data_IF_248030927051
#
_entry.id   IF_248030927051
#
_cell.length_a   1.000
_cell.length_b   1.000
_cell.length_c   1.000
_cell.angle_alpha   90.00
_cell.angle_beta   90.00
_cell.angle_gamma   90.00
#
_symmetry.space_group_name_H-M   'P 1'
#
loop_
_entity.id
_entity.type
_entity.pdbx_description
1 polymer ?
#
# COMPACT_ATOMS: atom_id res chain seq x y z
N UNK A 1 45.21 26.83 21.12
CA UNK A 1 44.27 28.17 20.13
C UNK A 1 43.97 26.87 18.96
N UNK A 2 42.90 26.09 19.02
CA UNK A 2 43.01 24.93 17.93
C UNK A 2 41.43 25.62 17.48
N UNK A 3 40.95 26.23 15.89
CA UNK A 3 39.66 26.61 15.40
C UNK A 3 39.26 25.59 15.05
N UNK A 4 37.66 25.81 15.71
CA UNK A 4 36.49 24.89 15.60
C UNK A 4 36.70 25.27 14.27
N UNK A 5 36.20 24.14 13.48
CA UNK A 5 35.46 24.97 12.00
C UNK A 5 34.11 24.51 12.22
N UNK A 6 33.31 25.76 11.86
CA UNK A 6 31.89 26.47 11.78
C UNK A 6 30.99 25.09 11.15
N UNK A 7 30.47 24.83 12.09
CA UNK A 7 29.60 23.93 11.00
C UNK A 7 28.58 25.09 10.54
N UNK A 8 28.63 24.89 8.40
CA UNK A 8 27.51 25.56 8.24
C UNK A 8 25.71 25.18 8.25
N UNK A 9 25.65 26.34 8.99
CA UNK A 9 24.31 26.37 8.74
C UNK A 9 23.36 26.06 7.54
N UNK A 10 22.58 25.05 6.87
CA UNK A 10 22.02 25.02 5.69
C UNK A 10 21.47 26.09 5.32
N UNK A 11 21.88 26.92 4.06
CA UNK A 11 21.61 28.01 3.48
C UNK A 11 19.86 27.73 3.50
N UNK A 12 18.54 28.68 3.96
CA UNK A 12 17.14 28.37 3.44
C UNK A 12 16.87 28.98 2.04
N UNK A 13 17.59 28.67 1.33
CA UNK A 13 17.34 28.91 -0.15
C UNK A 13 16.12 28.75 -0.71
N UNK A 14 14.94 29.78 -1.15
CA UNK A 14 14.42 29.43 -1.11
C UNK A 14 14.15 28.62 -2.83
N UNK A 15 12.97 27.03 -2.93
CA UNK A 15 13.11 26.13 -4.31
C UNK A 15 12.47 27.00 -5.37
N UNK A 16 12.92 28.13 -5.81
CA UNK A 16 12.10 28.60 -6.93
C UNK A 16 11.38 27.99 -8.01
N UNK A 17 12.49 27.12 -8.62
CA UNK A 17 11.78 25.72 -9.21
C UNK A 17 10.59 25.06 -9.19
N UNK A 18 11.12 24.59 -7.34
CA UNK A 18 9.94 24.10 -7.10
C UNK A 18 8.48 24.50 -6.88
N UNK A 19 8.36 26.33 -6.23
CA UNK A 19 7.17 26.79 -6.36
C UNK A 19 6.66 26.95 -7.54
N UNK A 20 7.37 27.33 -8.72
CA UNK A 20 7.14 27.52 -10.38
C UNK A 20 6.08 26.20 -10.54
N UNK A 21 7.08 25.01 -10.23
CA UNK A 21 6.71 23.98 -10.56
C UNK A 21 5.15 23.95 -10.30
N UNK A 22 4.76 24.15 -8.83
CA UNK A 22 3.68 24.24 -7.92
C UNK A 22 2.07 24.63 -8.62
N UNK A 23 2.78 26.44 -8.59
CA UNK A 23 1.90 27.52 -8.58
C UNK A 23 1.75 27.81 -10.47
N UNK A 24 2.41 27.34 -11.28
CA UNK A 24 2.03 27.18 -12.65
C UNK A 24 2.59 26.58 -13.80
N UNK A 25 3.32 25.57 -13.58
CA UNK A 25 3.71 24.52 -14.19
C UNK A 25 2.72 23.27 -14.36
N UNK A 26 2.36 22.39 -12.90
CA UNK A 26 1.56 21.61 -12.64
C UNK A 26 0.54 22.06 -13.20
N UNK A 27 -0.32 23.06 -12.75
CA UNK A 27 -1.69 23.39 -13.11
C UNK A 27 -1.81 23.83 -14.35
N UNK A 28 -1.62 24.18 -14.99
CA UNK A 28 -1.31 24.79 -16.88
C UNK A 28 -1.18 22.97 -17.26
N UNK A 29 -0.28 22.26 -17.06
CA UNK A 29 -0.22 20.45 -17.28
C UNK A 29 -1.18 19.78 -17.24
N UNK A 30 -1.85 20.03 -15.69
CA UNK A 30 -3.08 19.31 -14.99
C UNK A 30 -4.24 19.77 -15.99
N UNK A 31 -4.49 20.79 -15.96
CA UNK A 31 -5.68 21.74 -17.26
C UNK A 31 -5.88 20.74 -18.16
N UNK A 32 -4.35 20.53 -19.46
CA UNK A 32 -4.79 19.82 -20.75
C UNK A 32 -4.90 18.67 -20.54
N UNK A 33 -3.82 17.58 -19.27
CA UNK A 33 -3.82 16.17 -19.27
C UNK A 33 -4.74 15.62 -18.69
N UNK A 34 -5.32 16.15 -17.41
CA UNK A 34 -5.89 15.99 -16.22
C UNK A 34 -7.30 16.96 -15.58
N UNK A 35 -8.13 17.23 -16.69
CA UNK A 35 -9.21 18.35 -16.47
C UNK A 35 -9.38 18.12 -15.02
N UNK A 36 -10.29 17.06 -14.45
CA UNK A 36 -10.96 16.77 -13.41
C UNK A 36 -10.07 16.90 -11.78
N UNK A 37 -8.56 16.65 -12.05
CA UNK A 37 -7.36 16.83 -11.07
C UNK A 37 -8.16 17.95 -10.22
N UNK A 38 -7.97 19.24 -10.65
CA UNK A 38 -8.10 20.62 -10.00
C UNK A 38 -9.34 20.88 -8.91
N UNK A 39 -10.11 20.48 -9.76
CA UNK A 39 -11.39 20.12 -8.99
C UNK A 39 -11.74 18.48 -7.86
N UNK A 40 -11.18 17.72 -7.74
CA UNK A 40 -11.00 16.61 -7.14
C UNK A 40 -10.05 17.25 -6.17
N UNK A 41 -8.93 18.01 -6.13
CA UNK A 41 -8.24 18.13 -5.33
C UNK A 41 -8.61 19.07 -3.89
N UNK A 42 -9.52 20.39 -4.39
CA UNK A 42 -10.28 21.07 -3.80
C UNK A 42 -11.42 20.19 -2.80
N UNK A 43 -12.10 19.65 -3.56
CA UNK A 43 -13.47 18.59 -3.04
C UNK A 43 -12.90 18.15 -2.01
N UNK A 44 -11.42 17.14 -2.05
CA UNK A 44 -11.35 16.37 -1.21
C UNK A 44 -10.08 16.91 0.03
N UNK A 45 -9.92 17.97 -0.40
CA UNK A 45 -9.33 19.10 0.62
C UNK A 45 -10.60 19.64 1.42
N UNK A 46 -11.52 19.68 1.27
CA UNK A 46 -12.61 20.25 1.85
C UNK A 46 -13.30 19.78 2.94
N UNK A 47 -13.59 18.23 1.83
CA UNK A 47 -14.16 17.03 2.52
C UNK A 47 -13.97 16.65 3.51
N UNK A 48 -12.32 16.41 3.98
CA UNK A 48 -11.90 15.97 4.74
C UNK A 48 -11.93 16.40 6.60
N UNK A 49 -12.66 17.77 6.47
CA UNK A 49 -13.21 18.20 7.61
C UNK A 49 -15.02 18.63 7.38
N UNK A 50 -15.51 17.99 6.71
CA UNK A 50 -17.33 18.09 6.79
C UNK A 50 -17.48 17.21 8.05
N UNK A 51 -18.73 17.47 8.35
CA UNK A 51 -19.32 16.96 9.53
C UNK A 51 -19.36 15.09 9.33
N UNK A 52 -19.14 14.43 10.03
CA UNK A 52 -18.93 12.82 9.68
C UNK A 52 -20.96 12.50 9.20
N UNK A 53 -21.60 13.01 9.37
CA UNK A 53 -22.90 12.90 8.60
C UNK A 53 -23.24 13.77 7.52
N UNK A 54 -22.38 14.46 7.15
CA UNK A 54 -22.77 15.38 5.82
C UNK A 54 -21.59 14.56 4.59
N UNK A 55 -20.20 13.63 5.43
CA UNK A 55 -19.56 12.76 4.87
C UNK A 55 -20.32 11.41 4.52
N UNK A 56 -21.22 11.11 5.39
CA UNK A 56 -22.09 9.60 5.01
C UNK A 56 -23.02 9.83 4.25
N UNK A 57 -23.80 11.57 3.47
CA UNK A 57 -24.81 11.62 3.06
C UNK A 57 -24.06 11.63 1.52
N UNK A 58 -22.89 12.68 1.57
CA UNK A 58 -22.16 12.43 0.00
C UNK A 58 -21.51 11.14 0.14
N UNK A 59 -21.31 10.36 0.82
CA UNK A 59 -21.09 8.49 0.07
C UNK A 59 -21.80 8.16 -0.37
N UNK A 60 -23.35 8.37 0.62
CA UNK A 60 -24.64 7.55 0.54
C UNK A 60 -25.07 8.09 -1.22
N UNK A 61 -25.13 9.59 -1.25
CA UNK A 61 -25.40 9.88 -2.85
C UNK A 61 -24.20 9.73 -3.85
N UNK A 62 -23.11 9.32 -3.71
CA UNK A 62 -22.43 8.46 -5.09
C UNK A 62 -22.69 6.82 -4.84
N UNK A 63 -22.74 6.52 -4.07
CA UNK A 63 -23.09 5.38 -3.91
C UNK A 63 -24.66 5.00 -4.74
N UNK A 64 -25.57 5.82 -4.78
CA UNK A 64 -26.88 5.40 -5.32
C UNK A 64 -26.33 6.12 -6.34
N UNK A 65 -25.73 6.69 -6.67
CA UNK A 65 -25.26 7.03 -8.39
C UNK A 65 -24.77 6.02 -9.30
N UNK A 66 -23.75 5.52 -8.33
CA UNK A 66 -22.58 4.43 -8.69
C UNK A 66 -24.11 3.22 -8.78
N UNK A 67 -24.86 2.62 -7.92
CA UNK A 67 -25.34 1.60 -8.04
C UNK A 67 -26.70 1.48 -9.18
N UNK A 68 -27.11 2.79 -9.69
CA UNK A 68 -28.35 3.20 -10.39
C UNK A 68 -27.23 2.58 -11.82
N UNK A 69 -26.33 3.49 -11.92
CA UNK A 69 -25.41 3.50 -13.23
C UNK A 69 -25.06 1.48 -13.84
N UNK A 70 -24.13 1.54 -12.57
CA UNK A 70 -23.80 -0.46 -12.49
C UNK A 70 -25.12 -1.13 -13.03
N UNK A 71 -26.19 -0.97 -12.17
CA UNK A 71 -27.03 -1.76 -12.95
C UNK A 71 -27.61 -1.25 -13.87
N UNK A 72 -27.76 -0.17 -14.09
CA UNK A 72 -28.06 -0.26 -16.16
C UNK A 72 -27.43 -0.52 -16.93
N UNK A 73 -26.14 -0.07 -16.79
CA UNK A 73 -25.37 -0.10 -18.07
C UNK A 73 -24.00 -1.02 -17.68
N UNK A 74 -24.25 -2.40 -16.62
CA UNK A 74 -23.08 -3.34 -16.35
C UNK A 74 -23.71 -4.40 -16.14
N UNK A 75 -23.51 -5.43 -17.46
CA UNK A 75 -24.60 -6.69 -16.96
C UNK A 75 -24.40 -7.45 -16.18
N UNK A 76 -22.77 -7.34 -15.58
CA UNK A 76 -22.40 -8.72 -14.50
C UNK A 76 -23.40 -8.19 -13.12
N UNK A 77 -23.46 -6.46 -13.32
CA UNK A 77 -24.24 -6.38 -11.52
C UNK A 77 -25.75 -6.18 -11.64
N UNK A 78 -25.98 -5.92 -13.25
CA UNK A 78 -27.45 -6.20 -13.24
C UNK A 78 -27.84 -7.93 -12.61
N UNK A 79 -27.20 -8.12 -13.53
CA UNK A 79 -27.72 -9.97 -13.57
C UNK A 79 -27.58 -10.58 -12.03
N UNK A 80 -26.61 -10.33 -11.20
CA UNK A 80 -26.32 -10.46 -9.64
C UNK A 80 -27.14 -9.42 -8.97
N UNK A 81 -27.89 -8.54 -9.14
CA UNK A 81 -29.13 -7.11 -8.26
C UNK A 81 -30.11 -8.25 -8.56
N UNK A 82 -30.62 -8.78 -9.86
CA UNK A 82 -31.62 -9.37 -9.89
C UNK A 82 -31.71 -10.93 -9.40
N UNK A 83 -30.71 -11.43 -9.61
CA UNK A 83 -30.72 -12.66 -8.85
C UNK A 83 -30.97 -12.71 -7.31
N UNK A 84 -30.56 -11.91 -7.24
CA UNK A 84 -30.54 -11.38 -5.26
C UNK A 84 -31.59 -10.64 -4.78
N UNK A 85 -32.89 -10.98 -6.01
CA UNK A 85 -33.93 -9.44 -5.99
C UNK A 85 -34.05 -8.16 -5.33
N UNK A 86 -32.72 -7.45 -5.71
CA UNK A 86 -32.86 -6.40 -5.58
C UNK A 86 -33.04 -4.94 -6.82
N UNK A 87 -32.98 -3.87 -6.39
CA UNK A 87 -32.81 -2.76 -7.12
C UNK A 87 -31.46 -1.90 -6.28
N UNK A 88 -30.86 -0.71 -7.33
CA UNK A 88 -30.39 0.07 -6.68
C UNK A 88 -31.07 0.81 -5.58
N UNK A 89 -32.44 0.80 -5.78
CA UNK A 89 -33.57 1.49 -4.36
C UNK A 89 -33.80 1.06 -3.16
N UNK A 90 -33.30 -0.36 -3.19
CA UNK A 90 -33.39 -1.14 -1.71
C UNK A 90 -31.99 -1.12 -1.05
N UNK A 91 -30.92 -0.14 -1.14
CA UNK A 91 -29.75 0.23 -0.67
C UNK A 91 -30.36 1.74 -0.32
N UNK A 92 -30.21 1.91 0.41
CA UNK A 92 -30.96 3.09 1.56
C UNK A 92 -29.71 4.12 2.65
N UNK A 93 -29.22 2.91 3.40
CA UNK A 93 -27.83 3.74 4.25
C UNK A 93 -26.63 2.63 3.72
N UNK A 94 -25.87 2.81 5.13
CA UNK A 94 -24.82 1.82 4.65
C UNK A 94 -25.02 0.10 5.41
N UNK A 95 -26.01 0.51 6.01
CA UNK A 95 -26.29 -0.65 6.89
C UNK A 95 -26.86 -1.72 5.74
N UNK A 96 -26.88 -1.79 4.39
CA UNK A 96 -28.04 -2.10 3.43
C UNK A 96 -26.75 -2.77 2.79
N UNK A 97 -25.57 -2.35 2.63
CA UNK A 97 -24.76 -2.41 2.05
C UNK A 97 -24.70 -4.21 1.94
N UNK A 98 -24.15 -4.85 2.94
CA UNK A 98 -24.59 -6.03 2.95
C UNK A 98 -25.13 -7.00 2.67
N UNK A 99 -26.52 -6.64 1.81
CA UNK A 99 -27.35 -7.12 1.07
C UNK A 99 -26.80 -7.53 -0.23
N UNK A 100 -25.73 -6.36 -1.12
CA UNK A 100 -25.26 -7.28 -1.98
C UNK A 100 -24.14 -8.14 -2.09
N UNK A 101 -23.73 -9.11 -2.60
CA UNK A 101 -23.10 -9.37 -3.15
C UNK A 101 -21.69 -9.12 -2.98
N UNK A 102 -20.58 -9.94 -2.33
CA UNK A 102 -19.20 -9.39 -2.25
C UNK A 102 -18.56 -9.54 -4.00
N UNK A 103 -17.90 -8.92 -4.59
CA UNK A 103 -17.49 -9.12 -5.40
C UNK A 103 -16.19 -9.59 -5.29
N UNK A 104 -15.35 -10.68 -5.66
CA UNK A 104 -13.94 -11.34 -5.54
C UNK A 104 -13.40 -11.02 -6.57
N UNK A 105 -12.03 -11.22 -6.48
CA UNK A 105 -10.73 -11.08 -7.80
C UNK A 105 -11.19 -12.53 -8.85
N UNK A 106 -12.37 -13.46 -8.91
CA UNK A 106 -12.11 -14.61 -9.53
C UNK A 106 -13.19 -13.88 -10.25
N UNK A 107 -14.66 -13.18 -9.33
CA UNK A 107 -15.76 -12.94 -10.33
C UNK A 107 -15.11 -11.81 -11.40
N UNK A 108 -13.87 -10.82 -11.29
CA UNK A 108 -13.40 -10.00 -12.08
C UNK A 108 -12.67 -10.74 -12.99
N UNK A 109 -11.76 -11.43 -12.97
CA UNK A 109 -11.49 -13.07 -14.03
C UNK A 109 -12.05 -12.72 -14.54
N UNK A 110 -13.32 -13.94 -14.17
CA UNK A 110 -14.69 -14.79 -15.49
C UNK A 110 -15.07 -13.59 -15.58
N UNK A 111 -15.62 -12.62 -15.34
CA UNK A 111 -16.34 -12.06 -16.39
C UNK A 111 -15.88 -10.34 -16.43
N UNK A 112 -14.79 -10.60 -16.83
CA UNK A 112 -14.10 -9.18 -17.11
C UNK A 112 -15.21 -8.35 -18.07
N UNK A 113 -15.46 -9.07 -19.21
CA UNK A 113 -15.81 -8.56 -20.23
C UNK A 113 -18.04 -7.67 -20.11
N UNK A 114 -18.12 -8.43 -19.12
CA UNK A 114 -19.68 -8.08 -18.28
C UNK A 114 -19.36 -7.41 -17.05
N UNK A 115 -18.31 -7.31 -16.53
CA UNK A 115 -17.72 -5.73 -15.25
C UNK A 115 -17.86 -4.42 -15.98
N UNK A 116 -17.39 -4.53 -17.65
CA UNK A 116 -17.26 -3.03 -18.08
C UNK A 116 -18.46 -2.18 -18.42
N UNK A 117 -18.35 -0.89 -17.74
CA UNK A 117 -19.71 -0.44 -18.13
C UNK A 117 -19.83 0.00 -19.78
N UNK A 118 -21.17 -0.02 -20.48
CA UNK A 118 -21.54 0.34 -22.00
C UNK A 118 -21.54 1.54 -21.73
N UNK A 119 -21.76 2.26 -20.90
CA UNK A 119 -22.33 3.71 -21.29
C UNK A 119 -20.50 4.74 -21.01
N UNK A 120 -19.15 3.48 -20.78
CA UNK A 120 -18.04 4.63 -20.94
C UNK A 120 -17.10 4.18 -22.13
N UNK A 121 -17.44 5.07 -23.65
CA UNK A 121 -16.57 4.70 -24.56
C UNK A 121 -14.88 4.30 -24.32
N UNK A 122 -14.47 3.28 -25.47
CA UNK A 122 -12.74 2.87 -24.71
C UNK A 122 -12.14 3.44 -24.95
N UNK A 123 -11.89 4.89 -25.33
CA UNK A 123 -11.22 5.73 -25.33
C UNK A 123 -11.20 7.04 -24.14
N UNK A 124 -12.26 6.92 -23.48
CA UNK A 124 -12.08 7.01 -22.18
C UNK A 124 -11.98 6.21 -21.05
N UNK A 125 -11.32 4.90 -21.39
CA UNK A 125 -10.28 3.83 -20.55
C UNK A 125 -9.28 3.33 -20.07
N UNK A 126 -8.86 3.83 -19.27
CA UNK A 126 -7.28 3.75 -19.40
C UNK A 126 -7.33 1.88 -18.51
N UNK A 127 -6.51 1.15 -19.21
CA UNK A 127 -6.47 0.07 -18.71
C UNK A 127 -5.50 -0.12 -17.70
N UNK A 128 -5.57 -1.44 -16.51
CA UNK A 128 -4.68 -1.25 -15.71
C UNK A 128 -4.69 -2.34 -15.36
N UNK A 129 -3.38 -2.91 -14.44
CA UNK A 129 -3.51 -4.43 -13.84
C UNK A 129 -2.68 -4.40 -12.55
N UNK A 130 -2.89 -5.40 -12.29
CA UNK A 130 -2.15 -5.57 -10.45
C UNK A 130 -0.77 -6.66 -10.88
N UNK A 131 -0.12 -6.37 -10.09
CA UNK A 131 1.57 -7.22 -9.87
C UNK A 131 1.69 -8.45 -10.31
N UNK A 132 0.38 -9.48 -9.96
CA UNK A 132 0.44 -10.83 -10.23
C UNK A 132 1.07 -11.62 -8.78
N UNK A 133 0.88 -11.26 -7.75
CA UNK A 133 1.87 -11.92 -6.58
C UNK A 133 0.98 -13.26 -6.50
N UNK A 134 -0.02 -13.42 -6.70
CA UNK A 134 -0.42 -15.30 -6.67
C UNK A 134 -1.01 -15.79 -8.25
N UNK A 135 0.57 -15.26 -9.20
CA UNK A 135 0.46 -15.83 -10.47
C UNK A 135 -0.59 -15.28 -12.01
N UNK A 136 -1.76 -14.59 -11.45
CA UNK A 136 -2.17 -14.39 -12.43
C UNK A 136 -2.37 -13.06 -12.39
N UNK A 137 -2.16 -11.68 -13.22
CA UNK A 137 -1.99 -10.14 -12.63
C UNK A 137 -3.80 -9.91 -13.12
N UNK A 138 -4.39 -9.28 -12.47
CA UNK A 138 -5.80 -8.82 -12.39
C UNK A 138 -5.83 -7.69 -13.40
N UNK A 139 -6.39 -7.53 -14.63
CA UNK A 139 -7.11 -6.56 -15.13
C UNK A 139 -8.24 -5.62 -15.01
N UNK A 140 -7.92 -4.51 -15.00
CA UNK A 140 -9.46 -3.36 -15.04
C UNK A 140 -9.12 -2.37 -15.77
N UNK A 141 -10.13 -1.81 -15.44
CA UNK A 141 -10.11 -0.46 -16.27
C UNK A 141 -10.99 0.97 -15.60
N UNK A 142 -10.19 1.47 -15.30
CA UNK A 142 -10.17 3.08 -14.86
C UNK A 142 -10.77 4.29 -15.95
N UNK A 143 -12.29 4.63 -15.66
CA UNK A 143 -12.21 6.09 -16.56
C UNK A 143 -11.68 7.44 -16.29
N UNK A 144 -11.03 8.08 -17.59
CA UNK A 144 -10.26 8.86 -16.84
C UNK A 144 -10.30 10.25 -16.38
N UNK A 145 -11.81 10.23 -15.66
CA UNK A 145 -11.95 11.25 -14.34
C UNK A 145 -11.53 10.82 -13.12
N UNK A 146 -11.65 9.23 -12.98
CA UNK A 146 -11.73 8.12 -11.80
C UNK A 146 -9.88 8.43 -11.70
N UNK A 147 -9.19 8.51 -12.99
CA UNK A 147 -7.66 8.32 -12.68
C UNK A 147 -7.19 9.90 -11.91
N UNK A 148 -7.54 10.95 -12.77
CA UNK A 148 -7.52 12.10 -12.09
C UNK A 148 -7.97 11.90 -10.60
N UNK A 149 -8.93 11.68 -10.22
CA UNK A 149 -9.43 11.73 -8.70
C UNK A 149 -8.68 10.75 -7.97
N UNK A 150 -7.45 9.82 -8.59
CA UNK A 150 -6.79 8.97 -7.54
C UNK A 150 -5.55 10.01 -7.65
N UNK A 151 -4.84 10.93 -8.17
CA UNK A 151 -3.92 11.64 -8.67
C UNK A 151 -4.29 12.48 -7.16
N UNK A 152 -5.57 13.49 -7.32
CA UNK A 152 -5.73 13.69 -6.49
C UNK A 152 -5.95 13.57 -4.97
N UNK A 153 -5.97 12.14 -4.87
CA UNK A 153 -6.56 11.57 -3.35
C UNK A 153 -5.12 11.35 -3.18
N UNK A 154 -3.86 11.02 -3.87
CA UNK A 154 -2.72 10.98 -3.82
C UNK A 154 -2.10 12.13 -3.12
N UNK A 155 -2.30 12.97 -3.85
CA UNK A 155 -1.26 14.27 -3.78
C UNK A 155 -1.91 15.29 -1.95
N UNK A 156 -3.66 14.94 -2.06
CA UNK A 156 -3.56 14.92 -0.90
C UNK A 156 -3.17 14.16 0.78
N UNK A 157 -3.24 13.19 0.92
CA UNK A 157 -2.66 12.22 1.29
C UNK A 157 -1.34 12.09 1.21
N UNK A 158 -0.19 13.02 0.80
CA UNK A 158 1.15 12.97 0.61
C UNK A 158 1.10 14.37 1.14
N UNK A 159 0.38 15.31 1.28
CA UNK A 159 0.46 16.79 1.84
C UNK A 159 0.64 16.58 3.62
N UNK A 160 -0.41 15.39 3.85
CA UNK A 160 -0.23 15.14 5.32
C UNK A 160 0.92 14.85 6.20
N UNK A 161 2.00 14.65 4.86
CA UNK A 161 3.35 14.00 5.46
C UNK A 161 4.31 15.44 5.08
N UNK A 162 4.07 16.54 5.00
CA UNK A 162 4.46 17.79 4.13
C UNK A 162 4.84 17.30 2.81
N UNK A 163 4.79 16.11 2.26
CA UNK A 163 5.08 16.78 0.84
C UNK A 163 4.11 16.86 -0.60
N UNK A 164 4.46 18.17 -1.04
CA UNK A 164 3.73 18.54 -1.96
C UNK A 164 4.51 18.61 -3.53
N UNK A 165 3.27 18.85 -4.39
CA UNK A 165 3.79 19.06 -5.77
C UNK A 165 4.58 20.27 -5.86
N UNK A 166 5.90 19.79 -6.50
CA UNK A 166 7.15 20.50 -6.59
C UNK A 166 8.19 20.26 -5.92
N UNK A 167 8.06 19.45 -4.67
CA UNK A 167 8.94 18.93 -4.22
C UNK A 167 9.91 17.89 -4.33
N UNK A 168 11.03 17.65 -4.20
CA UNK A 168 11.53 16.54 -4.51
C UNK A 168 11.39 15.49 -3.61
N UNK A 169 11.41 14.51 -4.19
CA UNK A 169 11.44 13.00 -3.32
C UNK A 169 12.03 11.74 -3.81
N UNK A 170 12.61 11.18 -2.90
CA UNK A 170 12.93 9.85 -3.14
C UNK A 170 12.30 8.91 -3.06
N UNK A 171 12.27 8.01 -4.08
CA UNK A 171 11.44 6.67 -4.58
C UNK A 171 11.62 5.18 -4.72
N UNK A 172 12.65 5.01 -4.14
CA UNK A 172 12.70 3.66 -3.50
C UNK A 172 11.65 2.88 -3.71
N UNK A 173 11.09 1.89 -5.37
CA UNK A 173 9.92 1.30 -5.54
C UNK A 173 10.44 -0.07 -6.27
N UNK A 174 9.49 -0.97 -5.90
CA UNK A 174 9.45 -2.12 -6.53
C UNK A 174 8.56 -2.73 -7.71
N UNK A 175 8.00 -1.53 -8.32
CA UNK A 175 6.87 -1.88 -9.25
C UNK A 175 7.64 -1.89 -10.89
N UNK A 176 8.07 -2.64 -11.63
CA UNK A 176 8.69 -2.30 -13.19
C UNK A 176 7.28 -1.81 -13.76
N UNK A 177 6.38 -2.00 -13.99
CA UNK A 177 5.30 -1.74 -14.46
C UNK A 177 5.34 0.05 -14.13
N UNK A 178 5.72 0.79 -12.91
CA UNK A 178 5.31 1.95 -12.61
C UNK A 178 6.71 3.04 -13.16
N UNK A 179 7.81 1.90 -12.85
CA UNK A 179 9.10 2.69 -13.66
C UNK A 179 9.78 2.13 -14.89
N UNK A 180 9.16 1.51 -15.40
CA UNK A 180 9.59 0.88 -16.76
C UNK A 180 11.22 0.29 -16.28
N UNK A 181 11.88 -0.18 -17.46
CA UNK A 181 13.06 -0.84 -17.38
C UNK A 181 14.49 0.03 -17.40
N UNK A 182 14.03 1.32 -16.75
CA UNK A 182 15.40 2.26 -16.64
C UNK A 182 16.18 1.92 -15.06
N UNK A 183 17.24 1.14 -14.92
CA UNK A 183 18.16 1.17 -13.71
C UNK A 183 18.75 2.47 -12.94
N UNK A 184 18.55 3.55 -14.41
CA UNK A 184 19.68 4.84 -13.69
C UNK A 184 18.46 5.27 -13.01
N UNK A 185 19.14 5.86 -11.66
CA UNK A 185 18.31 6.39 -10.22
C UNK A 185 17.89 8.25 -11.20
N UNK A 186 19.56 8.27 -11.83
CA UNK A 186 19.40 10.01 -12.63
C UNK A 186 17.66 9.71 -13.08
N UNK A 187 17.35 11.30 -12.46
CA UNK A 187 16.06 11.60 -13.24
C UNK A 187 15.87 11.63 -14.39
N UNK A 188 15.31 11.20 -15.34
CA UNK A 188 14.44 11.63 -16.59
C UNK A 188 14.05 13.09 -16.73
N UNK A 189 14.06 13.30 -17.69
CA UNK A 189 13.46 15.24 -18.08
C UNK A 189 11.99 15.49 -17.30
N UNK A 190 10.86 14.10 -17.53
CA UNK A 190 9.82 14.66 -16.89
C UNK A 190 9.84 14.03 -15.86
N UNK A 191 10.95 13.11 -14.32
CA UNK A 191 10.84 12.97 -13.39
C UNK A 191 11.47 14.80 -12.67
N UNK A 192 12.40 15.06 -13.55
CA UNK A 192 13.06 16.03 -12.87
C UNK A 192 12.44 17.47 -13.29
N UNK A 193 11.35 17.80 -14.13
CA UNK A 193 10.90 18.85 -14.13
C UNK A 193 9.23 19.06 -14.08
N UNK A 194 8.83 17.85 -13.91
CA UNK A 194 7.36 18.10 -13.46
C UNK A 194 6.61 17.23 -12.15
N UNK A 195 7.25 15.82 -12.09
CA UNK A 195 7.29 15.30 -10.73
C UNK A 195 8.59 15.21 -9.88
N UNK A 196 9.30 15.53 -10.17
CA UNK A 196 10.86 16.00 -9.05
C UNK A 196 10.87 14.63 -8.22
N UNK A 197 10.96 13.50 -8.50
CA UNK A 197 10.94 12.02 -8.43
C UNK A 197 12.80 11.82 -8.57
N UNK A 198 13.33 10.88 -7.32
CA UNK A 198 14.33 10.16 -7.70
C UNK A 198 13.94 8.94 -7.65
N UNK A 199 13.83 8.29 -8.45
CA UNK A 199 13.68 6.37 -8.44
C UNK A 199 14.98 5.45 -8.43
N UNK A 200 14.73 4.63 -7.06
CA UNK A 200 15.40 3.63 -7.19
C UNK A 200 15.05 2.05 -7.43
N UNK A 201 14.99 1.47 -8.56
CA UNK A 201 14.17 -0.07 -8.74
C UNK A 201 14.78 -0.60 -8.10
N UNK A 202 13.43 -1.47 -6.70
CA UNK A 202 14.02 -2.68 -5.90
C UNK A 202 13.71 -3.65 -6.16
N UNK A 203 13.03 -4.01 -7.38
CA UNK A 203 12.98 -5.71 -7.30
C UNK A 203 14.07 -6.54 -7.06
N UNK A 204 15.47 -6.38 -7.77
CA UNK A 204 16.63 -6.32 -7.84
C UNK A 204 17.71 -5.41 -8.16
N UNK A 205 17.64 -4.68 -6.77
CA UNK A 205 18.87 -3.61 -6.63
C UNK A 205 20.51 -4.09 -6.25
N UNK A 206 21.16 -3.76 -6.91
CA UNK A 206 22.55 -4.28 -6.46
C UNK A 206 23.31 -2.98 -5.42
N UNK A 207 23.95 -3.20 -4.57
CA UNK A 207 24.90 -2.52 -3.56
C UNK A 207 25.43 -1.20 -4.84
N UNK A 208 25.51 -1.48 -6.01
CA UNK A 208 26.38 -0.18 -6.52
C UNK A 208 25.35 0.69 -6.89
N UNK A 209 23.96 -0.04 -7.15
CA UNK A 209 22.68 0.97 -7.79
C UNK A 209 22.10 1.73 -6.40
N UNK A 210 22.56 0.86 -5.03
CA UNK A 210 22.11 1.76 -3.74
C UNK A 210 23.15 2.97 -3.47
N UNK A 211 24.57 2.52 -4.02
CA UNK A 211 25.30 3.57 -3.82
C UNK A 211 25.46 4.72 -4.96
N UNK A 212 25.26 4.18 -6.32
CA UNK A 212 24.76 5.85 -7.07
C UNK A 212 23.53 6.42 -6.64
N UNK A 213 22.76 5.40 -6.08
CA UNK A 213 21.36 6.25 -5.20
C UNK A 213 21.84 7.44 -4.60
N UNK A 214 22.78 6.70 -3.45
CA UNK A 214 22.96 7.56 -2.44
C UNK A 214 23.71 8.98 -2.96
N UNK A 215 24.59 9.19 -3.97
CA UNK A 215 25.07 10.07 -4.92
C UNK A 215 23.98 11.19 -5.54
N UNK A 216 23.00 10.54 -6.05
CA UNK A 216 21.59 11.54 -6.45
C UNK A 216 21.23 11.54 -5.46
N UNK A 217 20.79 11.14 -3.95
CA UNK A 217 20.02 11.84 -2.65
C UNK A 217 21.17 13.01 -2.75
N UNK A 218 22.41 12.47 -2.76
CA UNK A 218 23.46 13.90 -2.07
C UNK A 218 23.18 15.74 -2.98
N UNK A 219 23.17 14.64 -3.92
CA UNK A 219 22.92 15.91 -5.41
C UNK A 219 21.82 16.69 -4.79
N UNK A 220 20.73 15.89 -5.20
CA UNK A 220 19.36 16.77 -4.92
C UNK A 220 18.96 16.98 -4.02
N UNK A 221 19.15 16.40 -2.68
CA UNK A 221 18.87 16.56 -1.47
C UNK A 221 17.23 17.20 -1.20
N UNK A 222 16.71 15.60 -1.64
CA UNK A 222 14.91 15.44 -1.07
C UNK A 222 14.82 15.54 0.15
N UNK A 223 13.90 16.56 0.80
CA UNK A 223 13.02 16.48 1.98
C UNK A 223 12.47 15.02 2.43
N UNK A 224 11.82 14.70 1.43
CA UNK A 224 10.97 13.18 1.27
C UNK A 224 11.56 11.99 0.47
N UNK A 225 10.50 10.92 1.48
CA UNK A 225 10.73 9.69 0.41
C UNK A 225 9.12 9.28 0.25
N UNK A 226 9.08 8.57 -0.90
CA UNK A 226 7.82 7.71 -1.06
C UNK A 226 8.09 6.20 -1.65
N UNK A 227 8.22 4.87 -0.55
CA UNK A 227 8.81 3.89 -0.75
C UNK A 227 7.96 2.62 -0.35
N UNK A 228 8.29 1.69 -0.91
CA UNK A 228 8.12 0.35 -0.48
C UNK A 228 8.30 0.28 0.85
N UNK A 229 7.83 -0.64 2.11
CA UNK A 229 8.08 -0.74 3.15
C UNK A 229 9.50 -1.25 3.25
N UNK A 230 9.73 -2.59 2.90
CA UNK A 230 10.34 -3.26 2.82
C UNK A 230 11.53 -2.76 2.26
N UNK A 231 11.74 -1.76 0.73
CA UNK A 231 12.59 -1.26 0.09
C UNK A 231 13.28 0.13 0.88
N UNK A 232 12.51 0.31 1.72
CA UNK A 232 12.87 1.57 2.63
C UNK A 232 13.88 1.00 3.50
N UNK A 233 13.42 0.31 4.09
CA UNK A 233 13.99 -0.98 5.34
C UNK A 233 15.35 -1.19 4.45
N UNK A 234 15.42 -1.70 3.99
CA UNK A 234 16.78 -2.46 3.08
C UNK A 234 17.71 -1.20 2.80
N UNK A 235 16.96 -0.35 2.37
CA UNK A 235 17.90 1.00 1.96
C UNK A 235 18.48 1.91 2.83
N UNK A 236 18.05 1.50 4.25
CA UNK A 236 18.42 2.06 5.65
C UNK A 236 19.20 1.11 6.03
N UNK A 237 19.24 -0.31 5.91
CA UNK A 237 20.33 -1.03 6.77
C UNK A 237 21.05 -1.18 5.59
N UNK A 238 21.34 -0.91 4.21
CA UNK A 238 22.11 -1.08 3.08
C UNK A 238 23.47 0.46 3.99
N UNK A 239 22.52 1.76 4.37
CA UNK A 239 23.21 2.90 4.60
C UNK A 239 23.53 2.62 6.20
N UNK A 240 23.21 2.15 6.99
CA UNK A 240 23.95 1.97 8.01
C UNK A 240 25.10 0.66 8.17
N UNK A 241 25.18 0.08 7.28
CA UNK A 241 26.31 -0.84 6.79
C UNK A 241 27.48 -0.43 6.37
N UNK A 242 27.05 0.45 5.36
CA UNK A 242 28.03 1.38 4.64
C UNK A 242 28.59 2.95 5.37
N UNK A 243 28.33 2.77 7.05
CA UNK A 243 28.24 4.25 7.75
C UNK A 243 28.16 5.60 6.66
N UNK A 244 27.09 5.41 6.32
CA UNK A 244 25.80 6.66 5.16
C UNK A 244 25.23 7.15 5.94
N UNK A 245 25.54 8.58 6.94
CA UNK A 245 24.68 9.16 7.63
C UNK A 245 24.39 10.55 7.31
N UNK A 246 24.89 10.87 6.07
CA UNK A 246 24.47 12.80 6.02
C UNK A 246 23.32 12.45 4.89
N UNK A 247 22.37 11.46 4.74
CA UNK A 247 21.30 11.41 3.96
C UNK A 247 20.34 11.06 5.12
N UNK A 248 19.30 12.57 4.76
CA UNK A 248 17.92 12.48 5.53
C UNK A 248 16.70 13.18 5.18
N UNK A 249 16.08 12.82 5.77
CA UNK A 249 14.06 12.91 5.40
C UNK A 249 13.83 13.97 6.25
N UNK A 250 12.86 14.66 6.04
CA UNK A 250 11.52 15.31 6.79
C UNK A 250 10.98 14.58 7.16
N UNK A 251 10.24 13.56 6.50
CA UNK A 251 9.42 12.46 5.95
C UNK A 251 9.76 11.43 5.04
N UNK A 252 9.03 10.11 5.28
CA UNK A 252 9.26 8.83 4.53
C UNK A 252 7.46 8.15 4.77
N UNK A 253 7.01 8.60 3.23
CA UNK A 253 5.71 7.53 3.11
C UNK A 253 5.73 6.18 3.07
N UNK A 254 5.87 5.18 3.76
CA UNK A 254 5.96 4.28 3.11
C UNK A 254 4.23 3.16 2.68
N UNK A 255 4.52 2.48 1.71
CA UNK A 255 3.07 1.46 1.36
C UNK A 255 3.51 0.33 0.55
N UNK A 256 2.22 0.16 0.49
CA UNK A 256 2.53 -1.30 -0.87
C UNK A 256 2.84 -2.92 0.21
N UNK A 257 3.28 -2.77 1.15
CA UNK A 257 3.45 -4.01 2.08
C UNK A 257 3.19 -3.13 3.52
N UNK A 258 3.05 -4.38 4.63
CA UNK A 258 3.03 -3.81 5.80
C UNK A 258 4.28 -3.54 6.82
N UNK A 259 4.23 -2.25 7.14
CA UNK A 259 4.98 -1.32 7.92
C UNK A 259 4.93 -2.32 9.28
N UNK A 260 6.15 -3.16 9.28
CA UNK A 260 6.82 -3.81 11.03
C UNK A 260 6.73 -2.96 11.97
N UNK A 261 6.52 -2.66 13.19
CA UNK A 261 6.79 -1.92 14.18
C UNK A 261 8.20 -1.19 14.09
N UNK A 262 9.07 -2.24 14.54
CA UNK A 262 10.53 -2.48 14.65
C UNK A 262 10.93 -1.70 13.28
N UNK A 263 10.82 -1.72 12.75
CA UNK A 263 11.42 -1.38 10.98
C UNK A 263 10.61 0.35 10.97
N UNK A 264 9.75 0.47 11.18
CA UNK A 264 9.37 2.10 11.75
C UNK A 264 10.76 2.69 12.49
N UNK A 265 11.10 2.49 13.61
CA UNK A 265 12.37 2.61 14.22
C UNK A 265 14.11 2.93 13.64
N UNK A 266 13.94 1.56 12.60
CA UNK A 266 15.40 1.53 11.84
C UNK A 266 15.02 2.91 11.02
N UNK A 267 14.20 3.22 10.12
CA UNK A 267 13.97 4.53 9.19
C UNK A 267 14.15 5.58 10.11
N UNK A 268 13.07 5.67 11.31
CA UNK A 268 13.32 7.28 12.11
C UNK A 268 14.84 7.50 11.93
N UNK A 269 15.73 6.75 12.86
CA UNK A 269 16.74 6.70 13.30
C UNK A 269 18.08 6.96 12.06
N UNK A 270 17.92 6.25 11.10
CA UNK A 270 18.70 5.97 10.02
C UNK A 270 18.96 7.20 9.40
N UNK A 271 17.18 7.88 8.99
CA UNK A 271 16.96 9.14 8.40
C UNK A 271 16.55 10.22 9.22
N UNK A 272 16.62 10.25 10.40
CA UNK A 272 16.17 11.06 11.20
C UNK A 272 14.79 11.79 10.75
N UNK A 273 13.87 11.54 10.21
CA UNK A 273 13.18 12.01 9.68
C UNK A 273 11.26 10.55 10.45
N UNK A 274 10.08 11.83 10.05
CA UNK A 274 8.81 11.18 10.50
C UNK A 274 8.61 10.04 9.18
N UNK A 275 7.92 8.73 9.85
CA UNK A 275 7.59 7.66 9.00
C UNK A 275 5.76 7.60 9.13
N UNK A 276 5.23 7.86 7.93
CA UNK A 276 3.69 7.52 7.52
C UNK A 276 3.61 6.78 6.55
N UNK A 277 2.86 5.85 7.54
CA UNK A 277 2.19 4.21 6.74
C UNK A 277 0.95 4.85 5.84
N UNK A 278 0.97 4.11 4.64
CA UNK A 278 -0.11 4.25 3.77
C UNK A 278 -0.48 2.75 3.21
N UNK A 279 -1.95 3.16 3.40
CA UNK A 279 -2.66 1.68 2.90
C UNK A 279 -3.48 1.61 1.38
N UNK A 280 -3.22 1.18 0.48
CA UNK A 280 -3.78 0.75 -0.68
C UNK A 280 -3.19 -0.52 -1.73
N UNK A 281 -4.21 -0.66 -2.56
CA UNK A 281 -4.24 -1.38 -4.00
C UNK A 281 -4.05 -0.56 -5.06
N UNK A 282 -3.88 -0.98 -6.30
CA UNK A 282 -3.63 -0.78 -7.68
C UNK A 282 -5.26 -0.64 -7.97
N UNK A 283 -5.96 -1.70 -7.69
CA UNK A 283 -7.67 -1.38 -7.90
C UNK A 283 -7.99 -0.21 -7.68
N UNK A 284 -7.90 0.55 -6.18
CA UNK A 284 -8.67 1.67 -6.09
C UNK A 284 -7.46 2.74 -5.53
N UNK A 285 -6.37 2.47 -5.33
CA UNK A 285 -5.11 3.36 -5.22
C UNK A 285 -5.13 3.18 -3.53
N UNK A 286 -5.06 4.73 -3.08
CA UNK A 286 -5.21 5.42 -1.85
C UNK A 286 -6.25 4.98 -0.82
N UNK A 287 -6.30 3.65 -0.02
CA UNK A 287 -7.51 3.54 0.77
C UNK A 287 -7.53 4.22 2.13
N UNK A 288 -6.58 4.37 2.68
CA UNK A 288 -5.87 5.35 3.94
C UNK A 288 -4.55 5.26 3.88
N UNK A 289 -4.64 6.15 5.01
CA UNK A 289 -2.94 7.20 5.32
C UNK A 289 -2.71 7.73 6.58
N UNK A 290 -1.57 7.54 7.16
CA UNK A 290 -1.49 8.18 8.66
C UNK A 290 -1.80 9.79 8.10
N UNK A 291 -1.58 10.45 9.23
CA UNK A 291 -1.41 12.05 9.44
C UNK A 291 -0.72 11.96 10.28
N UNK A 292 -0.19 13.94 10.54
CA UNK A 292 0.60 13.99 11.67
C UNK A 292 0.31 13.24 13.02
N UNK A 293 -0.59 13.01 13.44
CA UNK A 293 -0.90 12.36 14.73
C UNK A 293 -0.68 11.30 14.99
N UNK A 294 -0.26 10.52 13.58
CA UNK A 294 0.15 8.96 13.79
C UNK A 294 -1.26 8.02 14.65
N UNK A 295 -2.36 8.47 14.84
CA UNK A 295 -3.17 8.05 15.58
C UNK A 295 -3.96 6.95 14.75
N UNK A 296 -3.61 6.22 13.87
CA UNK A 296 -4.71 5.36 12.75
C UNK A 296 -4.67 6.09 11.15
N UNK A 297 -5.26 4.79 10.34
CA UNK A 297 -4.98 5.41 8.72
C UNK A 297 -6.34 5.76 8.56
N UNK A 298 -6.29 7.89 8.51
CA UNK A 298 -8.13 7.97 7.82
C UNK A 298 -8.11 7.81 6.71
N UNK A 299 -9.31 6.95 6.24
CA UNK A 299 -9.61 6.41 5.24
C UNK A 299 -9.99 7.26 4.31
N UNK A 300 -10.04 7.40 2.69
CA UNK A 300 -9.90 8.24 1.70
C UNK A 300 -11.73 8.04 1.54
N UNK A 301 -12.46 8.57 2.49
CA UNK A 301 -13.73 8.06 2.68
C UNK A 301 -14.73 8.76 1.57
N UNK A 302 -14.46 9.87 1.04
CA UNK A 302 -15.04 10.80 0.08
C UNK A 302 -14.88 10.05 -1.65
N UNK A 303 -13.90 9.10 -1.74
CA UNK A 303 -13.62 8.54 -3.08
C UNK A 303 -13.89 6.87 -2.82
N UNK A 304 -14.33 6.61 -1.45
CA UNK A 304 -14.59 5.08 -1.11
C UNK A 304 -15.45 4.98 -0.11
N UNK A 305 -15.65 3.68 0.17
CA UNK A 305 -16.56 2.96 1.34
C UNK A 305 -15.66 1.71 1.59
N UNK A 306 -14.94 1.91 3.06
CA UNK A 306 -14.31 0.68 3.30
C UNK A 306 -15.01 0.04 4.54
N UNK A 307 -15.72 -1.35 4.24
CA UNK A 307 -15.98 -2.31 5.26
C UNK A 307 -15.23 -3.34 6.02
N UNK A 308 -15.64 -3.60 6.87
CA UNK A 308 -14.68 -4.67 7.33
C UNK A 308 -15.95 -5.56 7.91
N UNK A 309 -15.84 -6.80 6.60
CA UNK A 309 -17.14 -7.84 7.29
C UNK A 309 -16.45 -8.73 8.04
N UNK A 310 -16.87 -9.31 9.41
CA UNK A 310 -16.43 -10.54 10.53
C UNK A 310 -16.58 -11.66 9.31
N UNK A 311 -15.62 -12.13 9.26
CA UNK A 311 -15.19 -13.95 9.07
C UNK A 311 -14.98 -14.55 9.89
N UNK A 312 -15.65 -16.00 9.43
CA UNK A 312 -15.50 -17.32 10.66
C UNK A 312 -13.74 -17.93 10.77
N UNK A 313 -13.52 -18.17 11.91
CA UNK A 313 -12.03 -18.27 12.30
C UNK A 313 -10.76 -17.19 12.13
N UNK A 314 -11.40 -16.22 12.59
CA UNK A 314 -10.63 -14.71 12.75
C UNK A 314 -10.84 -14.46 13.86
N UNK A 315 -9.55 -13.59 14.73
CA UNK A 315 -9.91 -13.18 15.82
C UNK A 315 -11.22 -12.28 15.99
N UNK A 316 -11.41 -11.69 17.27
CA UNK A 316 -12.17 -10.95 17.62
C UNK A 316 -12.08 -9.75 16.84
N UNK A 317 -12.80 -8.93 16.92
CA UNK A 317 -12.75 -7.59 15.98
C UNK A 317 -12.27 -7.44 14.55
N UNK A 318 -11.80 -8.52 13.92
CA UNK A 318 -11.31 -8.69 12.83
C UNK A 318 -12.04 -9.16 11.46
N UNK A 319 -11.88 -8.58 10.34
CA UNK A 319 -12.54 -8.95 9.17
C UNK A 319 -11.91 -8.78 7.93
N UNK A 320 -12.75 -9.07 6.76
CA UNK A 320 -12.24 -9.50 5.48
C UNK A 320 -12.32 -7.68 4.91
N UNK A 321 -11.42 -6.94 4.56
CA UNK A 321 -11.50 -5.70 3.90
C UNK A 321 -12.64 -6.19 2.25
N UNK A 322 -13.56 -5.35 2.48
CA UNK A 322 -14.04 -4.84 1.40
C UNK A 322 -14.10 -3.50 0.83
N UNK A 323 -13.74 -3.11 -0.24
CA UNK A 323 -13.97 -1.66 -0.61
C UNK A 323 -14.80 -1.07 -1.95
N UNK A 324 -15.72 -0.62 -1.66
CA UNK A 324 -16.25 -0.11 -3.12
C UNK A 324 -16.13 1.57 -3.53
N UNK A 325 -15.14 1.48 -4.35
CA UNK A 325 -15.21 2.78 -5.42
C UNK A 325 -16.46 3.45 -5.88
N UNK A 326 -16.65 4.37 -5.41
CA UNK A 326 -17.84 5.52 -5.67
C UNK A 326 -17.56 6.30 -6.61
N UNK A 327 -16.07 5.91 -7.33
CA UNK A 327 -16.47 7.16 -8.44
C UNK A 327 -15.82 6.83 -9.98
N UNK A 328 -15.47 4.89 -9.57
CA UNK A 328 -14.68 4.26 -11.07
C UNK A 328 -15.85 3.93 -11.60
N UNK A 329 -16.65 4.45 -13.11
CA UNK A 329 -17.74 4.20 -13.71
C UNK A 329 -17.70 3.26 -14.59
N UNK A 330 -16.25 3.23 -15.05
CA UNK A 330 -15.62 2.27 -16.11
C UNK A 330 -15.60 1.09 -15.71
N UNK A 331 -15.19 0.33 -15.12
CA UNK A 331 -15.04 -0.91 -14.12
C UNK A 331 -15.82 -0.85 -12.41
N UNK A 332 -17.21 -0.96 -12.19
CA UNK A 332 -17.38 -0.52 -11.01
C UNK A 332 -16.98 -1.52 -10.08
N UNK A 333 -15.97 -1.30 -9.21
CA UNK A 333 -15.53 -2.22 -7.93
C UNK A 333 -16.64 -2.33 -6.69
N UNK A 334 -17.85 -2.74 -6.68
CA UNK A 334 -18.81 -2.84 -5.32
C UNK A 334 -18.69 -3.62 -4.58
N UNK A 335 -18.38 -3.67 -3.37
CA UNK A 335 -18.00 -5.04 -2.19
C UNK A 335 -16.41 -5.77 -2.95
N UNK A 336 -15.79 -4.76 -3.21
CA UNK A 336 -14.91 -6.12 -3.72
C UNK A 336 -13.89 -6.31 -2.78
N UNK A 337 -13.81 -7.40 -2.52
CA UNK A 337 -12.59 -8.64 -1.31
C UNK A 337 -11.62 -8.01 -1.80
N UNK A 338 -10.72 -7.34 -1.47
CA UNK A 338 -9.31 -6.92 -1.66
C UNK A 338 -8.14 -7.72 -1.39
N UNK A 339 -8.50 -8.93 -0.23
CA UNK A 339 -8.11 -9.90 0.21
C UNK A 339 -6.88 -9.35 1.31
N UNK A 340 -7.01 -8.56 1.77
CA UNK A 340 -6.62 -7.85 3.30
C UNK A 340 -7.86 -8.35 4.43
N UNK A 341 -7.05 -8.26 5.53
CA UNK A 341 -7.50 -8.37 6.89
C UNK A 341 -7.48 -7.11 7.76
N UNK A 342 -8.15 -6.59 8.43
CA UNK A 342 -8.09 -5.70 9.29
C UNK A 342 -9.39 -5.56 10.47
N UNK A 343 -8.93 -4.25 10.88
CA UNK A 343 -9.59 -3.58 12.23
C UNK A 343 -10.59 -2.36 11.83
N UNK A 344 -11.66 -2.17 12.14
CA UNK A 344 -12.59 -1.25 11.73
C UNK A 344 -12.11 -0.58 13.32
N UNK A 345 -11.52 0.92 13.87
CA UNK A 345 -11.84 1.72 14.68
C UNK A 345 -12.73 2.49 14.68
N UNK A 346 -13.64 2.35 14.69
CA UNK A 346 -14.89 3.88 14.36
C UNK A 346 -15.10 4.47 15.89
N UNK A 347 -14.32 4.55 16.83
CA UNK A 347 -14.50 4.65 18.04
C UNK A 347 -13.81 6.06 18.38
N UNK A 348 -12.34 5.80 17.66
CA UNK A 348 -11.17 6.80 17.91
C UNK A 348 -11.16 7.94 16.85
N UNK A 349 -11.26 9.15 17.85
CA UNK A 349 -10.73 10.32 16.89
C UNK A 349 -9.75 10.60 17.05
N UNK A 350 -8.97 10.82 15.83
CA UNK A 350 -7.66 11.82 15.24
C UNK A 350 -7.53 13.22 16.37
N UNK A 351 -6.77 13.35 16.58
CA UNK A 351 -6.68 15.09 17.18
C UNK A 351 -6.01 15.95 16.24
N UNK A 352 -5.67 15.41 14.17
CA UNK A 352 -5.84 16.56 13.43
C UNK A 352 -7.44 17.50 12.71
N UNK A 353 -8.46 16.98 13.62
CA UNK A 353 -9.28 17.59 13.15
C UNK A 353 -9.87 17.43 12.11
N UNK A 354 -9.40 16.05 11.35
CA UNK A 354 -10.37 15.48 10.14
C UNK A 354 -11.33 14.90 10.81
N UNK A 355 -12.16 14.71 10.19
CA UNK A 355 -13.49 13.44 10.07
C UNK A 355 -13.44 12.26 9.32
N UNK A 356 -12.62 12.07 8.38
CA UNK A 356 -12.30 10.85 8.14
C UNK A 356 -12.41 9.84 8.74
N UNK A 357 -13.03 8.34 8.37
CA UNK A 357 -12.77 7.17 9.31
C UNK A 357 -11.42 6.86 9.64
N UNK A 358 -11.29 6.42 10.42
CA UNK A 358 -9.65 5.57 11.15
C UNK A 358 -9.85 3.82 10.42
N UNK A 359 -9.30 3.35 10.15
CA UNK A 359 -8.94 1.91 9.97
C UNK A 359 -8.06 1.72 10.63
N UNK A 360 -7.97 0.74 11.74
CA UNK A 360 -7.24 -0.11 12.76
C UNK A 360 -6.34 -0.83 11.93
N UNK A 361 -5.73 -1.86 12.63
CA UNK A 361 -4.60 -2.18 12.41
C UNK A 361 -4.92 -3.32 11.06
N UNK A 362 -4.02 -3.33 9.88
CA UNK A 362 -4.12 -4.07 8.71
C UNK A 362 -3.35 -4.86 9.08
N UNK A 363 -3.23 -6.61 9.38
CA UNK A 363 -2.86 -7.59 9.32
C UNK A 363 -2.29 -8.08 8.06
N UNK A 364 -2.09 -7.40 7.24
CA UNK A 364 -1.93 -8.09 5.71
C UNK A 364 -2.65 -9.21 4.91
N UNK A 365 -2.34 -10.30 3.97
CA UNK A 365 -2.96 -10.44 3.11
C UNK A 365 -3.57 -11.95 4.03
N UNK A 366 -4.74 -11.98 3.19
CA UNK A 366 -5.48 -13.85 3.41
C UNK A 366 -4.70 -14.30 3.05
N UNK A 367 -3.90 -14.65 2.10
CA UNK A 367 -2.57 -15.93 1.57
C UNK A 367 -1.55 -15.35 2.42
N UNK A 368 -1.37 -14.42 3.14
CA UNK A 368 -0.01 -14.20 4.66
C UNK A 368 -0.48 -15.12 5.67
N UNK A 369 -1.24 -15.53 5.91
CA UNK A 369 -2.01 -16.39 7.19
C UNK A 369 -1.60 -17.94 6.94
N UNK A 370 -0.95 -18.15 8.14
CA UNK A 370 -0.30 -20.00 8.24
C UNK A 370 -2.13 -20.64 8.84
N UNK A 371 -2.66 -21.54 8.22
CA UNK A 371 -3.52 -22.28 8.51
C UNK A 371 -3.57 -23.62 9.79
N UNK A 372 -3.80 -23.76 10.81
CA UNK A 372 -3.74 -24.82 11.84
C UNK A 372 -4.49 -25.86 11.90
N UNK A 373 -4.34 -26.75 12.40
CA UNK A 373 -4.94 -27.76 11.98
C UNK A 373 -6.83 -27.72 12.10
N UNK A 374 -7.09 -27.08 13.41
CA UNK A 374 -8.05 -26.84 13.95
C UNK A 374 -9.15 -25.77 13.37
N UNK A 375 -8.36 -25.39 12.31
CA UNK A 375 -8.67 -24.30 11.00
C UNK A 375 -8.77 -22.59 11.41
N UNK A 376 -8.56 -22.36 12.63
CA UNK A 376 -7.88 -21.26 13.24
C UNK A 376 -6.58 -20.58 12.10
N UNK A 377 -6.59 -19.25 12.21
CA UNK A 377 -6.00 -18.35 11.12
C UNK A 377 -5.13 -17.93 12.13
N UNK A 378 -3.61 -17.64 11.78
CA UNK A 378 -2.51 -17.01 12.17
C UNK A 378 -2.17 -16.17 11.39
N UNK A 379 -1.79 -14.93 10.96
CA UNK A 379 -1.10 -13.75 10.70
C UNK A 379 0.29 -14.20 10.54
N UNK A 380 0.61 -14.41 9.43
CA UNK A 380 2.49 -14.32 9.42
C UNK A 380 3.20 -13.19 9.69
N UNK A 381 2.79 -12.11 9.16
CA UNK A 381 3.24 -10.97 9.77
C UNK A 381 3.51 -10.83 11.39
N UNK A 382 2.15 -11.07 11.62
CA UNK A 382 1.92 -10.88 13.35
C UNK A 382 3.38 -12.20 14.25
N UNK A 383 3.15 -13.21 13.72
CA UNK A 383 4.48 -14.17 13.91
C UNK A 383 5.79 -13.42 13.32
N UNK A 384 5.73 -12.68 13.00
CA UNK A 384 7.12 -12.30 12.04
C UNK A 384 7.25 -11.44 13.37
N UNK A 385 6.91 -10.72 13.73
CA UNK A 385 7.04 -9.61 14.64
C UNK A 385 7.76 -10.10 16.04
N UNK A 386 6.91 -11.27 16.65
CA UNK A 386 7.96 -12.03 17.46
C UNK A 386 9.81 -12.31 17.42
N UNK A 387 10.22 -11.88 16.00
CA UNK A 387 11.32 -12.28 15.97
C UNK A 387 11.93 -10.43 15.95
N UNK A 388 11.15 -9.84 16.14
CA UNK A 388 11.79 -7.98 15.21
C UNK A 388 12.39 -7.41 15.99
N UNK A 389 12.46 -7.96 17.14
CA UNK A 389 13.41 -7.21 18.17
C UNK A 389 14.57 -8.13 18.48
N UNK A 390 15.04 -9.43 17.42
CA UNK A 390 15.72 -9.70 17.55
C UNK A 390 17.64 -9.69 16.38
N UNK A 391 18.07 -9.03 17.09
CA UNK A 391 19.20 -8.15 16.02
C UNK A 391 20.19 -9.13 15.78
N UNK A 392 20.26 -10.59 15.91
CA UNK A 392 20.41 -11.82 15.23
C UNK A 392 19.55 -12.48 13.89
N UNK A 393 18.75 -11.88 13.97
CA UNK A 393 17.62 -12.44 12.68
C UNK A 393 17.63 -11.12 11.76
N UNK A 394 17.64 -10.81 10.34
CA UNK A 394 17.44 -9.94 9.52
C UNK A 394 16.29 -10.15 9.12
N UNK A 395 15.52 -11.79 8.47
CA UNK A 395 14.52 -11.75 7.89
C UNK A 395 14.00 -13.01 8.34
N UNK A 396 12.37 -13.51 8.30
CA UNK A 396 12.21 -14.10 8.09
C UNK A 396 10.70 -14.81 7.22
N UNK A 397 10.62 -15.98 6.89
CA UNK A 397 9.81 -16.35 6.10
C UNK A 397 8.88 -17.83 6.37
N UNK A 398 7.84 -17.81 6.40
CA UNK A 398 6.77 -18.93 6.95
C UNK A 398 6.72 -19.97 5.49
N UNK A 399 7.02 -21.01 5.48
CA UNK A 399 6.93 -22.33 4.43
C UNK A 399 5.68 -23.22 4.91
N UNK A 400 4.45 -22.99 4.43
CA UNK A 400 3.43 -24.00 4.80
C UNK A 400 3.46 -24.85 4.05
N UNK A 401 3.47 -26.30 4.70
CA UNK A 401 3.45 -27.12 3.17
C UNK A 401 1.90 -28.47 3.30
N UNK A 402 1.42 -28.06 5.00
CA UNK A 402 0.04 -28.63 5.18
C UNK A 402 -0.03 -27.83 6.51
N UNK A 403 -1.69 -27.77 6.91
CA UNK A 403 -1.59 -27.50 8.40
C UNK A 403 -0.63 -28.19 9.50
N UNK A 404 -0.13 -29.11 9.47
CA UNK A 404 0.37 -29.47 10.07
C UNK A 404 1.78 -29.49 10.26
N UNK A 405 2.75 -28.84 9.58
CA UNK A 405 3.62 -29.07 9.07
C UNK A 405 3.94 -27.12 8.32
N UNK A 406 4.63 -26.40 9.63
CA UNK A 406 5.24 -24.95 9.38
C UNK A 406 6.53 -25.14 8.92
N UNK A 407 7.25 -24.65 8.12
CA UNK A 407 8.95 -24.29 8.53
C UNK A 407 8.77 -22.97 7.98
N UNK A 408 10.26 -22.26 9.41
CA UNK A 408 10.27 -20.77 9.74
C UNK A 408 11.58 -20.67 8.65
N UNK A 409 12.01 -19.69 7.96
CA UNK A 409 12.94 -19.86 6.56
C UNK A 409 13.60 -18.67 7.67
N UNK A 410 14.73 -18.37 7.72
CA UNK A 410 15.80 -17.20 8.25
C UNK A 410 16.78 -17.11 7.47
N UNK A 411 16.79 -15.76 7.47
CA UNK A 411 17.96 -15.14 7.02
C UNK A 411 18.94 -14.41 8.69
N UNK A 412 19.95 -15.31 8.14
CA UNK A 412 20.93 -15.20 10.02
C UNK A 412 21.54 -13.78 10.25
N UNK A 413 21.62 -13.04 11.05
CA UNK A 413 22.24 -11.61 11.19
C UNK A 413 23.25 -12.45 11.83
N UNK A 414 24.43 -10.68 11.99
CA UNK A 414 25.27 -11.42 13.33
C UNK A 414 24.88 -11.76 14.85
N UNK A 415 25.38 -12.61 15.21
CA UNK A 415 25.49 -13.63 16.09
C UNK A 415 24.27 -14.89 16.14
N UNK A 416 23.63 -14.86 15.17
CA UNK A 416 23.03 -16.32 14.85
C UNK A 416 23.40 -17.28 15.42
N UNK A 417 22.91 -18.07 16.13
CA UNK A 417 23.12 -19.40 17.06
C UNK A 417 22.08 -20.35 17.53
N UNK A 418 22.40 -21.93 18.02
CA UNK A 418 21.45 -22.30 18.19
C UNK A 418 20.59 -21.91 19.32
N UNK A 419 20.77 -20.86 20.30
CA UNK A 419 20.18 -20.22 21.12
C UNK A 419 19.61 -19.32 20.44
N UNK A 420 19.55 -18.40 19.40
CA UNK A 420 18.51 -17.80 18.93
C UNK A 420 17.07 -18.74 18.53
N UNK A 421 17.69 -19.84 17.52
CA UNK A 421 16.63 -20.86 17.02
C UNK A 421 15.79 -20.93 18.67
N UNK A 422 16.18 -21.64 19.72
CA UNK A 422 15.99 -22.32 21.01
C UNK A 422 14.58 -20.75 21.23
N UNK A 423 15.03 -19.84 20.83
CA UNK A 423 14.77 -18.54 21.21
C UNK A 423 13.34 -17.97 20.36
N UNK A 424 13.44 -18.21 18.55
CA UNK A 424 12.31 -18.27 17.93
C UNK A 424 11.03 -19.20 18.03
N UNK A 425 11.71 -20.66 18.39
CA UNK A 425 10.94 -21.52 18.30
C UNK A 425 10.12 -21.30 19.95
N UNK A 426 10.90 -21.10 21.56
CA UNK A 426 9.94 -20.80 22.40
C UNK A 426 9.07 -19.71 22.29
N UNK A 427 9.09 -18.41 21.33
CA UNK A 427 8.24 -17.29 20.82
C UNK A 427 7.16 -17.79 20.26
N UNK A 428 7.41 -18.74 19.19
CA UNK A 428 6.46 -19.01 18.18
C UNK A 428 5.51 -20.07 18.26
N UNK A 429 6.24 -21.17 18.72
CA UNK A 429 5.72 -22.61 19.27
C UNK A 429 4.17 -22.14 19.98
N UNK A 430 4.06 -21.35 20.94
CA UNK A 430 2.24 -21.29 21.73
C UNK A 430 1.29 -20.64 20.96
N UNK A 431 1.54 -20.17 19.35
CA UNK A 431 1.12 -19.79 18.51
C UNK A 431 0.87 -20.90 17.52
N UNK A 432 1.36 -21.99 17.50
CA UNK A 432 1.04 -22.98 16.51
C UNK A 432 0.73 -24.17 16.54
N UNK A 433 0.17 -24.02 17.97
CA UNK A 433 -0.69 -25.31 18.88
C UNK A 433 0.70 -26.26 19.16
N UNK A 434 -0.09 -27.48 19.38
CA UNK A 434 0.26 -28.45 19.58
C UNK A 434 0.82 -29.43 18.68
N UNK A 435 -0.32 -29.32 17.50
CA UNK A 435 -0.52 -30.23 16.56
C UNK A 435 0.21 -29.74 15.68
N UNK A 436 1.19 -28.27 15.31
CA UNK A 436 1.80 -27.94 14.67
C UNK A 436 3.42 -27.87 14.65
N UNK A 437 4.24 -28.62 13.80
CA UNK A 437 5.71 -28.71 13.94
C UNK A 437 5.68 -27.24 13.35
N UNK A 438 6.74 -26.99 14.06
CA UNK A 438 7.96 -26.20 13.33
C UNK A 438 9.27 -26.28 13.43
N UNK A 439 9.78 -26.23 11.67
CA UNK A 439 11.02 -26.38 11.54
C UNK A 439 11.65 -25.25 11.40
N UNK A 440 13.25 -24.59 11.67
CA UNK A 440 13.35 -23.45 11.44
C UNK A 440 14.84 -24.30 10.52
N UNK A 441 15.06 -23.73 9.00
CA UNK A 441 16.17 -23.43 8.22
C UNK A 441 16.44 -22.26 8.22
N UNK A 442 17.82 -21.90 7.90
CA UNK A 442 18.86 -20.72 7.80
C UNK A 442 18.89 -20.46 6.10
N UNK A 443 18.74 -19.36 5.61
CA UNK A 443 19.23 -18.93 3.87
C UNK A 443 19.64 -17.91 4.01
N UNK A 444 20.39 -17.83 2.78
CA UNK A 444 21.59 -16.70 2.61
C UNK A 444 20.35 -15.55 2.22
N UNK A 445 19.11 -15.64 1.56
CA UNK A 445 18.65 -14.18 1.32
C UNK A 445 17.15 -14.97 1.29
N UNK A 446 16.25 -14.03 1.24
CA UNK A 446 14.68 -14.37 1.12
C UNK A 446 14.39 -13.74 0.10
N UNK A 447 14.39 -13.92 -1.43
CA UNK A 447 14.00 -12.97 -2.38
C UNK A 447 12.04 -12.50 -2.45
N UNK A 448 12.02 -11.17 -2.74
CA UNK A 448 10.99 -10.53 -3.20
C UNK A 448 10.25 -11.21 -3.99
N UNK A 449 8.84 -11.11 -4.40
CA UNK A 449 8.29 -11.59 -5.42
C UNK A 449 8.54 -10.73 -6.81
N UNK A 450 8.22 -11.12 -8.00
CA UNK A 450 8.39 -10.89 -9.07
C UNK A 450 7.76 -9.02 -8.77
N UNK A 451 6.43 -8.89 -8.45
CA UNK A 451 5.85 -7.77 -7.87
C UNK A 451 6.81 -6.44 -7.22
N UNK A 452 7.86 -7.03 -6.76
CA UNK A 452 9.00 -6.30 -5.57
C UNK A 452 8.22 -6.34 -3.88
N UNK A 453 7.58 -7.21 -3.83
CA UNK A 453 6.84 -7.24 -2.86
C UNK A 453 7.03 -8.67 -1.77
N UNK A 454 7.63 -8.15 -0.84
CA UNK A 454 7.59 -8.98 0.18
C UNK A 454 6.64 -9.82 0.97
N UNK A 455 6.75 -11.47 0.83
CA UNK A 455 5.31 -12.26 1.21
C UNK A 455 6.05 -13.39 2.35
N UNK A 456 5.04 -13.42 3.52
CA UNK A 456 5.59 -13.72 4.85
C UNK A 456 5.53 -14.81 4.80
N UNK A 457 4.57 -15.38 4.35
CA UNK A 457 3.58 -16.80 4.14
C UNK A 457 3.43 -17.33 2.94
N UNK A 458 4.27 -18.72 2.64
CA UNK A 458 4.31 -19.42 1.25
C UNK A 458 3.42 -20.72 1.17
N UNK A 459 2.69 -21.10 0.73
CA UNK A 459 2.42 -22.31 0.64
C UNK A 459 3.08 -23.21 -0.50
N UNK A 460 2.62 -24.31 -0.73
CA UNK A 460 3.28 -25.61 -1.59
C UNK A 460 2.72 -25.07 -3.30
N UNK A 461 1.76 -24.82 -2.74
CA UNK A 461 1.01 -24.25 -4.23
C UNK A 461 2.16 -22.88 -4.94
N UNK A 462 2.64 -22.20 -4.04
CA UNK A 462 3.24 -20.77 -4.49
C UNK A 462 4.62 -21.82 -4.59
N UNK A 463 4.85 -22.49 -4.25
CA UNK A 463 6.45 -22.97 -4.21
C UNK A 463 6.64 -24.09 -5.88
N UNK A 464 5.68 -24.71 -6.25
CA UNK A 464 5.39 -25.66 -7.52
C UNK A 464 5.16 -24.73 -8.68
N UNK A 465 4.76 -23.83 -8.39
CA UNK A 465 5.10 -22.76 -9.48
C UNK A 465 6.13 -22.51 -10.35
N UNK A 466 6.57 -23.44 -11.59
CA UNK A 466 7.64 -23.34 -12.31
C UNK A 466 7.52 -21.79 -12.58
N UNK A 467 9.60 -21.42 -12.71
CA UNK A 467 9.78 -20.27 -13.18
C UNK A 467 9.43 -20.13 -14.49
N UNK A 468 8.18 -19.78 -15.12
CA UNK A 468 8.11 -19.98 -16.33
C UNK A 468 8.24 -18.63 -17.51
N UNK A 469 9.63 -18.87 -17.80
CA UNK A 469 10.10 -18.37 -19.30
C UNK A 469 10.61 -16.96 -19.34
N UNK A 470 11.34 -16.46 -18.59
CA UNK A 470 12.03 -15.57 -19.44
C UNK A 470 11.84 -16.14 -21.16
N UNK A 471 11.89 -15.17 -22.20
CA UNK A 471 11.76 -15.16 -23.41
C UNK A 471 10.95 -13.92 -23.73
#
# INVERSE_FOLDING_TARGET
MTSDPKASQPSNSFDFTGAAIRHVIHPLWAKVNHPAFARYLREFEQNQYLHPDDLRKLQMRLLRQQLIDAYRYVPFYRHRMTEAGLTPLDIRTHEDLPLLPVLTKRDIQDHQDLLVSSNIPPNKRKQNQTGGSTGSPLQFFVDVERFDSRMASTVRHNSWAGLRIGDWYAHPWGSRFDLGDHPDPNPAWRQKFLYRSLSLHTAAVSEEAMMRFVEVLRRYRPKYMVAYAQSAVRFAEFCNANKIHDITFDSMIVSAEMLLPGKRGILEETFRGKVFDRYGCREVSVIASECEYHSGLHVNADALIVEVEPAPNLPSGMGRVLVTDLLNRSMPLIRYEIGDLASLDTEVRCPCGRSLPLIGNIQGRTSDFLRLPSGRMIAGPSLALLAADMRDVRQVQFIQRDPAHVTLKVVAGNGYSQRTEEELRRRMQPYLEQESSLTIVTADSIPSEPSGKYRFVKTIEDTEAPAALSR
#
